data_IF_568539076491
#
_entry.id   IF_568539076491
#
_cell.length_a   1.000
_cell.length_b   1.000
_cell.length_c   1.000
_cell.angle_alpha   90.00
_cell.angle_beta   90.00
_cell.angle_gamma   90.00
#
_symmetry.space_group_name_H-M   'P 1'
#
loop_
_entity.id
_entity.type
_entity.pdbx_description
1 polymer ?
#
# COMPACT_ATOMS: atom_id res chain seq x y z
N UNK A 1 -8.16 21.66 -26.03
CA UNK A 1 -9.04 20.99 -25.30
C UNK A 1 -8.27 19.89 -24.52
N UNK A 2 -8.26 20.24 -22.81
CA UNK A 2 -6.94 18.53 -22.30
C UNK A 2 -7.87 17.75 -22.33
N UNK A 3 -7.43 16.55 -23.30
CA UNK A 3 -7.77 14.98 -22.64
C UNK A 3 -8.18 15.18 -21.26
N UNK A 4 -9.52 13.69 -21.27
CA UNK A 4 -9.66 13.02 -20.10
C UNK A 4 -8.18 12.36 -19.22
N UNK A 5 -8.05 11.87 -18.29
CA UNK A 5 -7.60 10.99 -17.94
C UNK A 5 -7.19 9.35 -18.50
N UNK A 6 -8.38 9.01 -18.71
CA UNK A 6 -9.10 7.89 -19.40
C UNK A 6 -8.14 7.52 -21.34
N UNK A 7 -8.89 9.05 -21.87
CA UNK A 7 -8.40 9.26 -23.48
C UNK A 7 -6.36 9.37 -23.70
N UNK A 8 -6.13 9.43 -22.28
CA UNK A 8 -4.83 9.57 -22.38
C UNK A 8 -3.83 8.12 -21.58
N UNK A 9 -4.41 7.19 -20.76
CA UNK A 9 -3.89 6.37 -20.03
C UNK A 9 -4.86 4.84 -20.26
N UNK A 10 -4.12 3.84 -20.22
CA UNK A 10 -3.72 2.67 -19.78
C UNK A 10 -3.36 2.11 -18.55
N UNK A 11 -4.30 1.26 -17.96
CA UNK A 11 -4.15 0.25 -17.19
C UNK A 11 -3.85 -1.27 -17.25
N UNK A 12 -2.63 -1.90 -17.28
CA UNK A 12 -2.91 -2.88 -17.72
C UNK A 12 -1.96 -4.09 -16.87
N UNK A 13 -2.00 -5.47 -16.60
CA UNK A 13 -1.38 -6.39 -15.76
C UNK A 13 -0.12 -6.37 -16.49
N UNK A 14 1.18 -6.20 -16.15
CA UNK A 14 2.62 -6.41 -15.98
C UNK A 14 3.06 -7.71 -15.48
N UNK A 15 4.57 -8.49 -16.15
CA UNK A 15 4.94 -9.30 -15.24
C UNK A 15 5.61 -8.43 -14.03
N UNK A 16 5.60 -8.88 -12.79
CA UNK A 16 6.00 -8.61 -11.56
C UNK A 16 7.84 -7.83 -11.66
N UNK A 17 8.72 -8.00 -12.28
CA UNK A 17 9.81 -7.64 -12.74
C UNK A 17 9.64 -6.41 -13.46
N UNK A 18 8.80 -6.18 -14.07
CA UNK A 18 8.79 -4.51 -14.89
C UNK A 18 8.40 -3.43 -13.73
N UNK A 19 8.26 -3.80 -12.57
CA UNK A 19 7.85 -3.04 -11.47
C UNK A 19 9.26 -2.57 -10.40
N UNK A 20 9.74 -3.61 -10.49
CA UNK A 20 11.04 -3.76 -9.78
C UNK A 20 12.03 -2.25 -9.70
N UNK A 21 12.06 -2.04 -10.85
CA UNK A 21 13.07 -0.69 -10.86
C UNK A 21 12.57 0.38 -10.35
N UNK A 22 10.87 0.61 -10.48
CA UNK A 22 10.22 1.48 -9.86
C UNK A 22 10.22 1.64 -8.63
N UNK A 23 10.35 -0.07 -7.95
CA UNK A 23 10.16 0.22 -6.83
C UNK A 23 11.63 0.14 -5.52
N UNK A 24 12.37 -0.42 -5.85
CA UNK A 24 14.16 -0.10 -6.02
C UNK A 24 14.47 1.64 -5.96
N UNK A 25 14.24 2.38 -6.77
CA UNK A 25 14.51 3.48 -6.96
C UNK A 25 13.44 4.81 -6.89
N UNK A 26 12.08 4.40 -7.07
CA UNK A 26 11.39 5.54 -7.07
C UNK A 26 10.09 5.74 -5.85
N UNK A 27 10.17 3.89 -5.20
CA UNK A 27 9.29 3.97 -3.87
C UNK A 27 10.10 4.57 -3.03
N UNK A 28 9.43 4.78 -2.06
CA UNK A 28 10.42 5.45 -0.20
C UNK A 28 10.75 4.04 0.20
N UNK A 29 9.85 3.44 0.10
CA UNK A 29 10.36 1.88 0.84
C UNK A 29 11.71 0.99 0.19
N UNK A 30 11.98 1.31 -1.07
CA UNK A 30 13.27 1.04 -1.97
C UNK A 30 13.53 -0.48 -1.63
N UNK A 31 12.41 -1.13 -1.86
CA UNK A 31 12.75 -3.17 -1.70
C UNK A 31 11.49 -3.40 -1.97
N UNK A 32 11.45 -4.69 -3.03
CA UNK A 32 10.79 -5.70 -3.66
C UNK A 32 9.99 -6.29 -2.14
N UNK A 33 8.35 -6.39 -2.64
CA UNK A 33 7.19 -6.58 -1.67
C UNK A 33 7.37 -8.19 -2.43
N UNK A 34 6.55 -8.89 -1.56
CA UNK A 34 5.59 -10.15 -2.61
C UNK A 34 4.53 -9.47 -3.46
N UNK A 35 5.05 -9.81 -4.66
CA UNK A 35 3.79 -9.33 -5.45
C UNK A 35 3.05 -10.61 -6.36
N UNK A 36 1.69 -10.92 -6.05
CA UNK A 36 0.59 -11.82 -6.75
C UNK A 36 0.10 -11.10 -8.08
N UNK A 37 -0.02 -10.00 -7.84
CA UNK A 37 -0.29 -9.36 -9.00
C UNK A 37 0.11 -8.05 -9.28
N UNK A 38 0.17 -7.55 -10.41
CA UNK A 38 1.34 -6.05 -10.75
C UNK A 38 0.51 -5.43 -12.01
N UNK A 39 0.28 -4.11 -11.70
CA UNK A 39 0.21 -3.46 -12.55
C UNK A 39 0.57 -2.31 -13.08
N UNK A 40 0.97 -2.20 -14.60
CA UNK A 40 1.37 -0.46 -14.69
C UNK A 40 0.16 0.37 -15.44
N UNK A 41 0.47 1.30 -15.34
CA UNK A 41 -0.23 2.91 -15.56
C UNK A 41 0.70 3.36 -16.94
N UNK A 42 0.01 3.04 -18.32
CA UNK A 42 1.01 3.73 -19.86
C UNK A 42 0.09 5.21 -20.20
N UNK A 43 0.95 5.86 -20.31
CA UNK A 43 0.42 7.00 -20.99
C UNK A 43 0.43 7.18 -23.00
N UNK A 44 -0.46 7.61 -23.18
CA UNK A 44 -0.10 7.49 -24.17
C UNK A 44 1.31 8.39 -25.48
N UNK A 45 2.82 7.73 -26.34
CA UNK A 45 3.40 8.69 -26.29
C UNK A 45 4.74 8.64 -25.11
N UNK A 46 4.16 8.59 -24.07
CA UNK A 46 5.28 8.64 -22.81
C UNK A 46 5.74 7.39 -22.24
N UNK A 47 5.10 6.02 -22.29
CA UNK A 47 5.33 4.67 -22.14
C UNK A 47 4.83 4.27 -20.78
N UNK A 48 5.46 3.98 -19.74
CA UNK A 48 5.15 3.65 -18.11
C UNK A 48 5.18 4.48 -17.28
N UNK A 49 4.17 5.03 -16.93
CA UNK A 49 3.81 6.55 -15.95
C UNK A 49 3.91 5.98 -14.61
N UNK A 50 4.03 4.76 -13.92
CA UNK A 50 3.15 4.33 -12.84
C UNK A 50 3.07 3.03 -12.40
N UNK A 51 3.48 2.17 -11.33
CA UNK A 51 3.25 0.85 -11.41
C UNK A 51 2.46 0.46 -9.87
N UNK A 52 1.81 -0.38 -9.71
CA UNK A 52 0.77 -1.07 -8.08
C UNK A 52 0.71 -2.14 -8.48
N UNK A 53 1.59 -3.06 -7.21
CA UNK A 53 1.32 -3.84 -6.81
C UNK A 53 0.78 -4.49 -5.62
N UNK A 54 0.00 -6.36 -5.96
CA UNK A 54 -0.77 -6.24 -4.53
C UNK A 54 0.21 -7.67 -4.72
N UNK A 55 0.24 -8.06 -3.18
CA UNK A 55 0.60 -9.79 -2.57
C UNK A 55 0.22 -10.06 -1.39
N UNK A 56 0.44 -10.96 -0.76
CA UNK A 56 0.64 -11.38 0.30
C UNK A 56 1.00 -10.75 1.38
N UNK A 57 0.09 -10.17 2.72
CA UNK A 57 0.77 -9.54 3.67
C UNK A 57 1.68 -10.30 4.08
N UNK A 58 2.62 -9.59 5.20
CA UNK A 58 4.00 -9.99 5.53
C UNK A 58 3.30 -10.56 6.97
N UNK A 59 2.15 -10.88 7.17
CA UNK A 59 2.01 -11.51 8.57
C UNK A 59 0.79 -12.16 8.65
N UNK A 60 0.31 -13.75 9.15
CA UNK A 60 -0.47 -14.54 8.49
C UNK A 60 -1.97 -14.12 9.63
N UNK A 61 -1.17 -13.24 10.57
CA UNK A 61 -1.90 -13.03 12.05
C UNK A 61 -2.65 -11.98 11.26
N UNK A 62 -1.90 -10.89 10.35
CA UNK A 62 -3.16 -9.89 9.67
C UNK A 62 -4.46 -10.50 8.76
N UNK A 63 -3.59 -11.50 8.47
CA UNK A 63 -4.98 -11.91 7.43
C UNK A 63 -6.11 -12.38 8.09
N UNK A 64 -5.71 -13.12 9.28
CA UNK A 64 -6.51 -13.79 10.30
C UNK A 64 -7.67 -12.31 10.77
N UNK A 65 -6.97 -11.39 11.03
CA UNK A 65 -7.23 -10.60 12.00
C UNK A 65 -8.52 -9.50 11.35
N UNK A 66 -7.89 -9.66 9.65
CA UNK A 66 -9.22 -8.73 8.96
C UNK A 66 -10.29 -9.58 9.24
N UNK A 67 -10.69 -10.49 8.06
CA UNK A 67 -11.70 -11.19 8.40
C UNK A 67 -12.23 -12.73 8.68
N UNK A 68 -11.12 -13.33 9.99
CA UNK A 68 -11.09 -13.79 10.54
C UNK A 68 -10.27 -15.50 9.44
N UNK A 69 -10.31 -16.53 10.31
CA UNK A 69 -8.99 -17.72 10.02
C UNK A 69 -9.63 -18.12 8.12
N UNK A 70 -11.26 -18.06 8.27
CA UNK A 70 -11.70 -18.96 6.70
C UNK A 70 -11.41 -17.87 5.54
N UNK A 71 -11.18 -16.64 5.94
CA UNK A 71 -11.41 -15.72 4.62
C UNK A 71 -10.08 -15.17 4.40
N UNK A 72 -9.00 -15.60 5.61
CA UNK A 72 -7.50 -14.92 5.49
C UNK A 72 -6.58 -15.29 4.38
N UNK A 73 -7.02 -16.34 3.82
CA UNK A 73 -6.64 -16.65 2.26
C UNK A 73 -6.88 -16.11 1.35
N UNK A 74 -7.77 -15.08 1.16
CA UNK A 74 -8.96 -14.13 0.29
C UNK A 74 -7.77 -12.74 0.19
N UNK A 75 -7.44 -12.83 1.71
CA UNK A 75 -6.65 -11.44 2.35
C UNK A 75 -5.27 -11.11 1.05
N UNK A 76 -5.29 -9.94 0.86
CA UNK A 76 -4.07 -9.96 -0.45
C UNK A 76 -3.68 -8.16 0.37
N UNK A 77 -2.65 -7.35 0.41
CA UNK A 77 -2.18 -6.10 0.39
C UNK A 77 -2.04 -5.44 -0.37
N UNK A 78 -2.46 -4.37 -1.30
CA UNK A 78 -2.25 -3.34 -2.04
C UNK A 78 -0.51 -2.59 -1.73
N UNK A 79 0.55 -3.08 -1.72
CA UNK A 79 2.20 -2.76 -0.81
C UNK A 79 2.79 -1.97 -1.71
N UNK A 80 2.44 -1.77 -2.55
CA UNK A 80 3.04 -0.38 -3.68
C UNK A 80 2.12 0.30 -4.70
N UNK A 81 2.16 1.78 -4.30
CA UNK A 81 1.57 2.53 -5.44
C UNK A 81 3.09 3.26 -5.87
N UNK A 82 3.22 3.49 -7.41
CA UNK A 82 4.31 4.66 -7.29
C UNK A 82 3.77 4.96 -8.73
N UNK A 83 3.64 6.65 -8.96
CA UNK A 83 3.26 7.58 -10.10
C UNK A 83 3.94 8.69 -10.55
N UNK A 84 4.46 8.46 -11.06
CA UNK A 84 5.51 9.70 -11.99
C UNK A 84 5.10 10.96 -11.66
N UNK A 85 5.56 12.04 -10.92
CA UNK A 85 5.19 13.68 -10.15
C UNK A 85 4.63 14.04 -11.39
N UNK A 86 5.09 14.05 -12.80
CA UNK A 86 4.40 14.62 -13.69
C UNK A 86 2.95 14.15 -14.52
N UNK A 87 2.31 13.03 -14.09
CA UNK A 87 1.14 13.01 -14.13
C UNK A 87 0.24 13.84 -13.60
N UNK A 88 -1.23 14.18 -14.19
CA UNK A 88 -2.31 14.89 -14.06
C UNK A 88 -2.81 14.27 -12.74
N UNK A 89 -3.38 15.61 -12.26
CA UNK A 89 -3.96 15.37 -10.61
C UNK A 89 -5.09 14.47 -10.78
N UNK A 90 -5.03 13.36 -9.55
CA UNK A 90 -5.91 12.19 -9.53
C UNK A 90 -5.58 10.77 -10.21
N UNK A 91 -4.49 10.69 -11.18
CA UNK A 91 -4.11 9.64 -11.52
C UNK A 91 -3.53 8.45 -10.51
N UNK A 92 -3.40 8.78 -9.38
CA UNK A 92 -3.37 8.13 -8.53
C UNK A 92 -4.30 7.03 -8.60
N UNK A 93 -5.44 8.02 -8.28
CA UNK A 93 -6.97 7.35 -7.37
C UNK A 93 -7.67 6.65 -9.14
N UNK A 94 -7.32 7.30 -9.89
CA UNK A 94 -7.58 6.40 -11.07
C UNK A 94 -6.87 4.75 -11.34
N UNK A 95 -5.69 5.02 -11.18
CA UNK A 95 -4.71 3.95 -11.27
C UNK A 95 -5.51 2.47 -10.24
N UNK A 96 -5.46 3.19 -9.00
CA UNK A 96 -6.09 2.14 -7.92
C UNK A 96 -7.54 1.24 -7.94
N UNK A 97 -8.11 2.42 -8.82
CA UNK A 97 -9.74 2.00 -9.10
C UNK A 97 -9.23 1.08 -9.99
N UNK A 98 -8.38 1.45 -11.21
CA UNK A 98 -8.78 0.08 -12.63
C UNK A 98 -8.06 -0.50 -12.04
N UNK A 99 -6.76 -0.75 -11.24
CA UNK A 99 -6.35 -2.23 -10.73
C UNK A 99 -7.08 -3.16 -9.95
N UNK A 100 -8.34 -2.26 -9.11
CA UNK A 100 -8.95 -2.98 -8.00
C UNK A 100 -10.12 -3.54 -9.18
N UNK A 101 -10.13 -3.13 -10.25
CA UNK A 101 -11.93 -3.61 -11.20
C UNK A 101 -10.46 -5.02 -11.76
N UNK A 102 -9.71 -4.83 -12.14
CA UNK A 102 -9.18 -5.89 -13.02
C UNK A 102 -8.48 -7.35 -12.13
N UNK A 103 -8.60 -6.96 -10.47
CA UNK A 103 -8.40 -7.71 -9.87
C UNK A 103 -9.55 -9.20 -10.20
N UNK A 104 -9.04 -10.73 -9.64
CA UNK A 104 -10.40 -11.29 -9.29
C UNK A 104 -11.31 -10.94 -8.28
N UNK A 105 -12.72 -11.37 -8.14
CA UNK A 105 -14.00 -10.71 -7.68
C UNK A 105 -13.58 -11.77 -6.47
N UNK A 106 -14.02 -11.90 -5.26
CA UNK A 106 -13.96 -11.91 -4.09
C UNK A 106 -13.00 -11.77 -3.08
N UNK A 107 -11.94 -11.26 -3.57
CA UNK A 107 -10.43 -11.01 -2.30
C UNK A 107 -10.97 -9.64 -1.13
N UNK A 108 -10.19 -9.39 -0.69
CA UNK A 108 -10.23 -8.82 0.50
C UNK A 108 -8.34 -7.99 0.50
N UNK A 109 -8.86 -6.94 0.28
CA UNK A 109 -7.93 -6.01 0.12
C UNK A 109 -7.64 -5.21 1.25
N UNK A 110 -6.39 -5.40 1.43
CA UNK A 110 -5.62 -3.91 2.61
C UNK A 110 -5.28 -3.64 2.37
N UNK A 111 -4.64 -1.88 2.85
CA UNK A 111 -3.53 -1.39 2.62
C UNK A 111 -3.66 -0.06 3.24
N UNK A 112 -2.18 0.47 3.94
CA UNK A 112 -1.93 1.29 4.26
C UNK A 112 -1.09 2.37 3.99
N UNK A 113 -1.35 3.79 4.58
CA UNK A 113 -1.29 5.05 4.76
C UNK A 113 -0.01 5.33 6.06
N UNK A 114 1.17 5.77 5.56
CA UNK A 114 2.05 6.17 6.78
C UNK A 114 2.34 7.11 7.33
N UNK A 115 1.57 7.54 8.57
CA UNK A 115 1.35 8.38 8.94
C UNK A 115 2.75 9.56 9.16
N UNK A 116 3.74 8.58 9.63
CA UNK A 116 5.21 9.35 9.53
C UNK A 116 5.69 9.83 8.25
N UNK A 117 4.60 9.48 7.03
CA UNK A 117 5.31 10.08 5.52
C UNK A 117 4.12 11.16 5.37
N UNK A 118 3.21 11.40 6.33
CA UNK A 118 2.18 12.38 6.14
C UNK A 118 1.33 11.98 5.48
N UNK A 119 0.87 10.58 4.95
CA UNK A 119 -0.10 10.55 4.15
C UNK A 119 -1.25 10.11 5.18
N UNK A 120 -2.29 10.50 4.23
CA UNK A 120 -3.85 10.04 5.89
C UNK A 120 -4.45 9.34 4.04
N UNK A 121 -3.47 8.30 3.46
CA UNK A 121 -4.29 7.81 2.59
C UNK A 121 -5.87 8.61 1.44
N UNK A 122 -5.89 9.64 1.33
CA UNK A 122 -6.61 10.47 -0.06
C UNK A 122 -6.78 9.72 -0.98
N UNK A 123 -5.93 8.74 -1.76
CA UNK A 123 -5.73 7.68 -2.63
C UNK A 123 -6.97 6.76 -2.10
N UNK A 124 -7.02 6.40 -1.01
CA UNK A 124 -8.02 4.99 -0.40
C UNK A 124 -9.33 5.80 -0.42
N UNK A 125 -9.82 7.29 0.06
CA UNK A 125 -10.66 7.62 0.57
C UNK A 125 -11.60 7.62 -0.85
N UNK A 126 -10.18 8.12 -2.24
CA UNK A 126 -11.41 8.48 -3.53
C UNK A 126 -11.75 7.47 -4.12
N UNK A 127 -11.06 6.00 -3.72
CA UNK A 127 -11.43 5.30 -4.39
C UNK A 127 -12.32 4.46 -3.49
N UNK A 128 -13.44 4.74 -2.49
CA UNK A 128 -14.10 4.40 -1.72
C UNK A 128 -13.94 2.59 -0.44
N UNK A 129 -12.36 2.57 -0.25
CA UNK A 129 -12.34 2.05 1.11
C UNK A 129 -12.76 2.26 1.83
N UNK A 130 -12.98 1.52 3.06
CA UNK A 130 -13.33 1.58 4.03
C UNK A 130 -12.55 1.79 5.01
N UNK A 131 -12.21 2.82 5.77
CA UNK A 131 -11.33 3.54 6.86
C UNK A 131 -11.51 2.14 8.26
N UNK A 132 -10.73 1.79 8.36
CA UNK A 132 -10.00 0.88 10.01
C UNK A 132 -9.71 1.27 10.96
N UNK A 133 -9.62 2.79 11.32
CA UNK A 133 -8.36 3.21 12.08
C UNK A 133 -6.88 3.20 11.62
N UNK A 134 -6.14 3.34 12.64
CA UNK A 134 -4.80 3.64 12.65
C UNK A 134 -4.03 1.95 13.65
N UNK A 135 -2.97 1.50 12.47
CA UNK A 135 -2.09 0.81 13.85
C UNK A 135 -1.45 1.83 15.00
N UNK A 136 -0.89 0.37 16.27
CA UNK A 136 -0.55 1.52 17.13
C UNK A 136 0.86 1.45 16.74
N UNK A 137 1.63 2.59 17.19
CA UNK A 137 2.90 2.95 16.82
C UNK A 137 3.65 1.25 17.97
N UNK A 138 4.95 1.32 17.29
CA UNK A 138 5.77 0.29 17.54
C UNK A 138 7.45 0.02 17.68
N UNK A 139 8.13 -0.25 17.96
CA UNK A 139 9.76 0.05 18.02
C UNK A 139 9.91 -1.70 17.31
N UNK A 140 10.72 -1.72 16.03
CA UNK A 140 11.35 -2.87 15.30
C UNK A 140 12.97 -2.84 15.67
N UNK A 141 13.40 -3.99 15.32
CA UNK A 141 15.02 -4.29 15.41
C UNK A 141 14.91 -3.24 14.30
N UNK A 142 15.86 -2.11 14.17
CA UNK A 142 16.31 -1.89 12.91
C UNK A 142 18.01 -1.72 12.74
N UNK A 143 18.30 -2.35 11.37
CA UNK A 143 19.70 -2.34 10.94
C UNK A 143 20.02 -1.21 9.89
N UNK A 144 20.99 -0.92 9.70
CA UNK A 144 21.23 0.27 8.79
C UNK A 144 20.76 -0.35 6.95
N UNK A 145 20.95 -1.32 7.06
CA UNK A 145 20.92 -2.33 5.74
C UNK A 145 19.58 -2.12 4.58
N UNK A 146 18.70 -1.55 5.19
CA UNK A 146 17.48 -1.92 4.60
C UNK A 146 16.66 -3.24 4.71
N UNK A 147 17.13 -4.45 4.92
CA UNK A 147 17.13 -5.64 5.14
C UNK A 147 15.42 -5.37 6.28
N UNK A 148 14.88 -6.28 5.94
CA UNK A 148 13.82 -6.54 7.17
C UNK A 148 14.11 -7.65 8.09
N UNK A 149 13.72 -6.98 9.09
CA UNK A 149 14.50 -7.73 11.03
C UNK A 149 13.75 -9.51 10.50
N UNK A 150 13.16 -9.66 9.69
CA UNK A 150 13.18 -11.47 9.81
C UNK A 150 14.26 -11.65 9.09
N UNK A 151 15.58 -11.08 8.67
CA UNK A 151 16.28 -11.99 7.93
C UNK A 151 17.44 -11.21 8.70
N UNK A 152 17.51 -10.89 9.72
CA UNK A 152 18.38 -10.40 10.52
C UNK A 152 19.09 -11.58 11.58
N UNK A 153 20.33 -11.83 11.76
CA UNK A 153 21.22 -13.27 12.19
C UNK A 153 20.36 -12.84 13.44
N UNK A 154 19.74 -14.07 13.75
CA UNK A 154 19.40 -14.37 15.07
C UNK A 154 19.97 -14.46 16.52
N UNK A 155 21.67 -14.63 15.95
CA UNK A 155 22.89 -15.01 16.89
C UNK A 155 23.50 -13.59 17.43
N UNK A 156 23.16 -12.37 16.65
CA UNK A 156 23.78 -10.83 17.01
C UNK A 156 22.60 -10.24 17.98
N UNK A 157 22.83 -9.92 19.34
CA UNK A 157 22.11 -8.53 20.10
C UNK A 157 22.28 -7.43 19.08
N UNK A 158 20.61 -6.97 18.56
CA UNK A 158 20.24 -6.15 17.94
C UNK A 158 19.42 -4.62 18.85
N UNK A 159 19.60 -5.16 20.47
CA UNK A 159 18.33 -4.45 21.79
C UNK A 159 19.01 -3.39 21.89
N UNK A 160 19.98 -2.91 21.28
CA UNK A 160 20.09 -1.10 21.00
C UNK A 160 19.82 -0.76 19.52
N UNK A 161 19.69 -1.76 18.37
CA UNK A 161 19.46 -1.49 17.15
C UNK A 161 17.84 -1.04 17.35
N UNK A 162 17.26 0.16 17.88
CA UNK A 162 15.61 0.04 17.76
C UNK A 162 15.54 0.91 17.10
N UNK A 163 14.44 0.90 15.87
CA UNK A 163 13.48 2.20 14.99
C UNK A 163 12.21 2.27 15.44
N UNK A 164 11.97 2.98 15.31
CA UNK A 164 10.20 4.06 15.61
C UNK A 164 9.22 3.61 14.65
N UNK A 165 8.78 2.42 13.98
CA UNK A 165 7.53 2.28 13.47
C UNK A 165 6.11 3.05 13.49
N UNK A 166 6.04 4.05 12.93
CA UNK A 166 5.03 4.63 12.75
C UNK A 166 3.73 4.52 12.41
N UNK A 167 2.88 4.56 13.58
CA UNK A 167 1.17 4.48 12.89
C UNK A 167 0.74 4.87 11.58
N UNK A 168 0.32 3.16 11.05
CA UNK A 168 -0.77 3.45 9.66
C UNK A 168 -1.73 3.33 9.64
N UNK A 169 -2.56 4.79 9.02
CA UNK A 169 -3.78 4.43 8.69
C UNK A 169 -4.08 2.96 8.14
N UNK A 170 -5.01 2.32 8.37
CA UNK A 170 -5.89 0.98 7.84
C UNK A 170 -6.85 1.07 7.08
N UNK A 171 -6.82 0.86 5.92
CA UNK A 171 -8.00 0.74 4.57
C UNK A 171 -8.29 -0.49 4.44
N UNK A 172 -9.28 -0.48 4.10
CA UNK A 172 -10.14 -2.36 3.71
C UNK A 172 -10.87 -1.91 2.40
N UNK A 173 -10.75 -2.94 1.09
CA UNK A 173 -11.53 -3.05 0.11
C UNK A 173 -12.03 -4.22 -0.32
N UNK A 174 -13.25 -4.60 -0.77
CA UNK A 174 -13.72 -5.91 -0.96
C UNK A 174 -13.90 -5.76 -2.90
N UNK A 175 -13.11 -6.65 -3.18
CA UNK A 175 -13.44 -6.72 -4.58
C UNK A 175 -14.58 -7.54 -4.62
N UNK A 176 -14.88 -7.51 -6.55
CA UNK A 176 -15.98 -8.57 -6.96
C UNK A 176 -17.26 -7.61 -6.93
N UNK A 177 -18.70 -8.37 -7.22
CA UNK A 177 -20.00 -8.08 -7.16
C UNK A 177 -20.80 -7.61 -6.01
N UNK A 178 -21.51 -7.13 -6.15
CA UNK A 178 -22.45 -6.04 -4.58
C UNK A 178 -22.53 -7.22 -3.78
N UNK A 179 -22.77 -8.73 -4.65
CA UNK A 179 -23.13 -9.65 -2.96
C UNK A 179 -22.08 -10.12 -2.80
N UNK A 180 -20.88 -10.52 -3.19
CA UNK A 180 -19.43 -10.99 -2.77
C UNK A 180 -19.20 -9.50 -2.07
N UNK A 181 -19.34 -8.61 -2.31
CA UNK A 181 -18.32 -7.51 -1.46
C UNK A 181 -19.50 -7.36 0.16
N UNK A 182 -20.63 -7.25 0.09
CA UNK A 182 -21.38 -7.42 1.33
C UNK A 182 -21.36 -8.42 2.01
N UNK A 183 -20.97 -9.94 1.50
CA UNK A 183 -20.62 -10.94 2.39
C UNK A 183 -19.02 -10.84 3.08
N UNK A 184 -18.17 -10.24 2.25
CA UNK A 184 -17.33 -10.57 2.96
C UNK A 184 -17.21 -9.15 4.02
N UNK A 185 -17.97 -8.10 3.83
CA UNK A 185 -17.99 -6.91 4.81
C UNK A 185 -18.31 -7.53 5.90
N UNK A 186 -19.57 -8.27 6.06
CA UNK A 186 -20.15 -8.92 7.42
C UNK A 186 -19.43 -9.63 7.81
N UNK A 187 -17.89 -10.56 7.54
CA UNK A 187 -16.94 -11.01 8.68
C UNK A 187 -15.74 -9.89 8.58
N UNK A 188 -15.69 -8.62 8.63
CA UNK A 188 -14.73 -7.56 8.80
C UNK A 188 -15.06 -7.70 10.24
N UNK A 189 -13.94 -7.97 10.81
CA UNK A 189 -13.32 -7.92 12.56
C UNK A 189 -12.95 -6.41 13.12
N UNK A 190 -13.04 -5.43 11.79
CA UNK A 190 -12.79 -4.06 12.85
C UNK A 190 -13.79 -3.33 12.23
N UNK A 191 -14.18 -2.32 13.10
CA UNK A 191 -14.97 -1.18 13.00
C UNK A 191 -14.80 -0.37 11.44
N UNK A 192 -15.51 0.22 10.77
CA UNK A 192 -15.62 1.06 9.92
C UNK A 192 -15.59 2.35 10.94
N UNK A 193 -14.65 3.52 10.67
CA UNK A 193 -14.82 4.67 11.06
C UNK A 193 -14.80 5.95 9.88
N UNK A 194 -15.20 7.21 10.28
CA UNK A 194 -14.98 8.00 9.60
C UNK A 194 -13.74 8.10 9.14
N UNK A 195 -13.63 8.91 7.86
CA UNK A 195 -11.82 8.99 7.20
C UNK A 195 -11.18 10.30 8.12
N UNK A 196 -10.18 10.18 8.90
CA UNK A 196 -8.99 11.12 8.35
C UNK A 196 -9.22 12.42 7.66
N UNK A 197 -9.07 13.32 8.93
CA UNK A 197 -9.46 14.53 7.88
C UNK A 197 -8.34 15.23 8.20
N UNK A 198 -7.45 16.22 7.36
CA UNK A 198 -5.91 16.90 6.61
C UNK A 198 -5.32 16.82 5.33
N UNK A 199 -4.61 17.33 5.42
CA UNK A 199 -3.88 17.57 4.56
C UNK A 199 -2.95 16.27 4.11
N UNK A 200 -2.67 15.52 3.02
CA UNK A 200 -1.73 15.15 2.83
C UNK A 200 -0.51 15.43 1.95
N UNK A 201 0.80 14.62 2.73
CA UNK A 201 2.04 15.18 1.99
C UNK A 201 1.95 14.66 0.44
N UNK A 202 2.46 14.84 -0.51
CA UNK A 202 2.84 14.52 -1.80
C UNK A 202 4.34 13.54 -1.48
N UNK A 203 4.56 12.36 -1.52
CA UNK A 203 6.11 12.16 -1.53
C UNK A 203 6.49 12.41 -3.00
N UNK A 204 7.76 12.96 -2.60
CA UNK A 204 8.67 13.41 -3.60
C UNK A 204 9.88 12.34 -3.47
N UNK A 205 10.95 11.91 -4.44
CA UNK A 205 11.51 10.77 -4.57
C UNK A 205 12.87 11.29 -3.72
N UNK A 206 13.04 12.95 -3.64
CA UNK A 206 13.82 13.40 -2.69
C UNK A 206 13.17 13.49 -1.10
N UNK A 207 12.07 13.14 -0.89
CA UNK A 207 11.62 13.05 0.40
C UNK A 207 11.98 11.69 1.36
N UNK A 208 13.38 12.50 2.33
CA UNK A 208 13.57 11.41 3.27
C UNK A 208 13.01 11.52 4.74
N UNK A 209 11.84 11.14 5.09
CA UNK A 209 11.61 11.11 6.38
C UNK A 209 11.95 11.36 7.63
N UNK A 210 12.33 12.40 8.62
CA UNK A 210 12.81 12.36 10.07
C UNK A 210 12.38 11.24 10.74
N UNK A 211 13.16 10.51 10.53
CA UNK A 211 13.36 9.32 11.48
C UNK A 211 14.02 9.48 12.89
N UNK A 212 12.85 9.83 13.81
CA UNK A 212 13.07 9.90 15.52
C UNK A 212 13.89 8.82 15.55
N UNK A 213 15.22 9.05 15.95
CA UNK A 213 15.88 8.21 16.82
C UNK A 213 15.14 8.32 18.04
N UNK A 214 14.53 7.32 18.76
CA UNK A 214 14.43 7.65 20.48
C UNK A 214 15.47 7.25 21.02
N UNK A 215 16.11 8.00 21.77
CA UNK A 215 17.26 8.01 22.41
C UNK A 215 16.41 7.37 24.13
N UNK A 216 16.97 6.11 23.96
CA UNK A 216 16.39 5.93 25.08
C UNK A 216 17.18 6.02 25.97
N UNK A 217 17.58 6.90 26.99
CA UNK A 217 18.01 7.47 28.11
C UNK A 217 17.90 6.11 29.27
#
# INVERSE_FOLDING_TARGET
>A
MRKSIPEMMSVIPVPAWQTHDWLLHKHYAKRIPSISYAFGLYCSGNGLQGVCTFGKPASPFLCVGICGGDSSALVYELNRLVVNDSCPKNTASYFVSKSLNALPGGLIIVSYADIGMGHIGKVYQSTNWLYTGATKERTDIGVDDNSHSRHYDKGLDYSLNRKLRTSKHRYVYFTGNKKEKRENRKNLNYKVLPYPKGNTRRYDASYNPDIQQTLFT
#
